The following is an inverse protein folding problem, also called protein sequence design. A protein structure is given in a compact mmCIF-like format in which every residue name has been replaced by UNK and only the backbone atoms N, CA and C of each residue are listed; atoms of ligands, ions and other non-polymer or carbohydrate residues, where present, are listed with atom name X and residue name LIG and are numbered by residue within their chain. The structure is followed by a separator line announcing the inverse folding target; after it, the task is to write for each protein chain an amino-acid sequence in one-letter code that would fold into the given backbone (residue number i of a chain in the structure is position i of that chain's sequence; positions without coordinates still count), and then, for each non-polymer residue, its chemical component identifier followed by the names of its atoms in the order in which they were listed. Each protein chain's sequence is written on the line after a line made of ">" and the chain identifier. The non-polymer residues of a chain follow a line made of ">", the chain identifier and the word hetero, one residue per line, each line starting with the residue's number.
data_IF_122785449915
#
_entry.id   IF_122785449915
#
_cell.length_a   1.000
_cell.length_b   1.000
_cell.length_c   1.000
_cell.angle_alpha   90.00
_cell.angle_beta   90.00
_cell.angle_gamma   90.00
#
_symmetry.space_group_name_H-M   'P 1'
#
loop_
_entity.id
_entity.type
_entity.pdbx_description
1 polymer ?
#
# COMPACT_ATOMS: atom_id res chain seq x y z
N UNK A 1 -0.12 20.31 10.53
CA UNK A 1 -0.06 19.98 9.45
C UNK A 1 -0.53 21.02 7.91
N UNK A 2 0.06 20.27 7.21
CA UNK A 2 0.13 21.32 5.63
C UNK A 2 -1.26 20.45 4.90
N UNK A 3 -2.21 20.63 4.63
CA UNK A 3 -3.41 20.33 3.70
C UNK A 3 -3.84 21.12 2.40
N UNK A 4 -3.41 19.94 1.29
CA UNK A 4 -3.94 20.31 -0.21
C UNK A 4 -4.99 19.53 -0.57
N UNK A 5 -6.13 20.20 -0.71
CA UNK A 5 -7.64 19.93 -1.08
C UNK A 5 -7.48 19.54 -2.66
N UNK A 6 -8.42 19.04 -2.95
CA UNK A 6 -8.57 18.47 -4.34
C UNK A 6 -7.41 17.90 -5.23
N UNK A 7 -6.66 17.26 -4.97
CA UNK A 7 -5.24 16.65 -5.27
C UNK A 7 -5.86 16.10 -6.31
N UNK A 8 -6.83 15.69 -7.02
CA UNK A 8 -7.14 15.08 -8.06
C UNK A 8 -7.25 15.97 -9.14
N UNK A 9 -7.19 17.25 -9.11
CA UNK A 9 -7.53 18.26 -9.92
C UNK A 9 -6.20 18.96 -10.24
N UNK A 10 -5.18 18.52 -9.40
CA UNK A 10 -3.82 19.14 -10.17
C UNK A 10 -2.89 17.89 -10.44
N UNK A 11 -2.16 18.03 -11.15
CA UNK A 11 -0.86 17.33 -11.56
C UNK A 11 -0.42 16.43 -10.48
N UNK A 12 0.15 15.18 -10.75
CA UNK A 12 0.68 14.09 -10.08
C UNK A 12 2.12 14.70 -9.50
N UNK A 13 2.36 14.64 -7.83
CA UNK A 13 3.65 14.98 -7.88
C UNK A 13 4.45 13.85 -6.68
N UNK A 14 5.46 14.07 -6.93
CA UNK A 14 6.35 13.11 -5.55
C UNK A 14 6.40 13.92 -4.32
N UNK A 15 6.21 13.00 -3.70
CA UNK A 15 7.08 13.28 -2.15
C UNK A 15 7.90 12.37 -1.75
N UNK A 16 8.49 12.72 -0.35
CA UNK A 16 8.89 11.76 0.58
C UNK A 16 8.46 11.65 2.00
N UNK A 17 8.33 10.42 2.52
CA UNK A 17 8.74 10.45 3.87
C UNK A 17 10.29 10.14 4.44
N UNK A 18 10.34 11.45 5.36
CA UNK A 18 11.10 11.08 5.87
C UNK A 18 11.38 10.46 7.46
N UNK A 19 12.08 9.59 7.86
CA UNK A 19 12.42 8.92 8.89
C UNK A 19 14.04 9.03 9.19
N UNK A 20 14.19 8.82 10.63
CA UNK A 20 15.15 8.95 11.16
C UNK A 20 16.14 6.86 11.36
N UNK A 21 15.82 6.07 10.88
CA UNK A 21 15.96 4.79 10.89
C UNK A 21 16.32 4.32 9.46
N UNK A 22 16.69 4.98 8.54
CA UNK A 22 17.41 4.40 7.35
C UNK A 22 16.28 3.76 6.49
N UNK A 23 15.22 4.14 6.68
CA UNK A 23 13.97 3.96 5.65
C UNK A 23 13.75 4.64 4.69
N UNK A 24 13.59 4.94 3.12
CA UNK A 24 13.18 5.68 2.33
C UNK A 24 11.98 5.16 1.62
N UNK A 25 11.02 6.11 1.58
CA UNK A 25 9.77 6.22 1.29
C UNK A 25 9.39 7.33 -0.31
N UNK A 26 9.20 7.20 -1.67
CA UNK A 26 8.99 7.76 -2.38
C UNK A 26 7.31 7.98 -3.00
N UNK A 27 7.13 8.50 -2.40
CA UNK A 27 4.97 8.63 -2.89
C UNK A 27 4.62 9.38 -3.73
N UNK A 28 3.77 8.81 -4.75
CA UNK A 28 2.76 10.07 -5.55
C UNK A 28 2.04 10.37 -5.20
N UNK A 29 1.60 11.67 -4.95
CA UNK A 29 0.39 11.78 -4.71
C UNK A 29 -1.01 11.28 -5.16
N UNK A 30 -0.84 10.79 -6.54
CA UNK A 30 -1.65 9.24 -6.60
C UNK A 30 -1.86 8.15 -5.68
N UNK A 31 -1.14 8.44 -4.66
CA UNK A 31 -0.83 7.02 -3.37
C UNK A 31 -0.07 5.96 -3.80
N UNK A 32 0.31 5.92 -5.30
CA UNK A 32 1.38 4.81 -5.46
C UNK A 32 2.82 5.03 -4.89
N UNK A 33 3.64 4.14 -4.64
CA UNK A 33 5.04 4.11 -3.69
C UNK A 33 6.33 3.51 -4.09
N UNK A 34 7.04 3.68 -3.74
CA UNK A 34 8.34 2.70 -3.61
C UNK A 34 9.13 3.25 -2.07
N UNK A 35 10.05 2.19 -2.26
CA UNK A 35 10.31 2.48 -0.60
C UNK A 35 10.81 0.71 0.33
N UNK A 36 11.66 1.61 0.80
CA UNK A 36 12.55 0.52 1.38
C UNK A 36 13.90 0.94 2.70
N UNK A 37 14.23 -0.09 2.86
CA UNK A 37 15.75 0.40 3.64
C UNK A 37 16.93 0.19 3.56
N UNK A 38 17.66 1.55 3.67
CA UNK A 38 19.10 2.09 3.11
C UNK A 38 19.28 2.08 1.83
N UNK A 39 19.19 0.50 1.29
CA UNK A 39 19.54 0.66 -0.38
C UNK A 39 18.50 0.26 -1.11
N UNK A 40 18.65 0.90 -2.35
CA UNK A 40 17.50 -0.01 -3.50
C UNK A 40 17.53 -1.44 -3.58
N UNK A 41 18.10 -1.92 -3.34
CA UNK A 41 18.37 -3.71 -3.21
C UNK A 41 17.55 -4.16 -2.27
N UNK A 42 17.18 -3.62 -1.04
CA UNK A 42 16.61 -3.50 0.14
C UNK A 42 14.92 -2.99 0.19
N UNK A 43 14.37 -2.75 -1.03
CA UNK A 43 13.42 -2.45 -1.32
C UNK A 43 12.26 -3.41 -0.85
N UNK A 44 11.02 -2.76 0.04
CA UNK A 44 9.88 -3.67 0.49
C UNK A 44 8.94 -3.13 -0.69
N UNK A 45 9.01 -2.36 -1.60
CA UNK A 45 8.65 -1.67 -2.61
C UNK A 45 9.12 -1.43 -4.15
N UNK A 46 8.66 -2.32 -4.74
CA UNK A 46 10.13 -2.25 -6.01
C UNK A 46 10.27 -0.49 -6.29
N UNK A 47 11.50 -1.15 -6.23
CA UNK A 47 11.96 0.77 -7.03
C UNK A 47 12.05 0.83 -8.11
N UNK A 48 11.23 2.07 -8.66
CA UNK A 48 10.88 2.51 -9.79
C UNK A 48 11.41 4.03 -9.89
N UNK A 49 11.51 4.44 -10.97
CA UNK A 49 11.45 5.90 -11.65
C UNK A 49 9.82 6.70 -11.12
N UNK A 50 10.14 7.57 -11.36
CA UNK A 50 8.88 8.82 -10.83
C UNK A 50 7.83 8.88 -11.62
N UNK A 51 8.17 8.89 -13.08
CA UNK A 51 7.25 8.85 -14.04
C UNK A 51 6.19 7.22 -14.34
N UNK A 52 7.02 6.33 -13.87
CA UNK A 52 6.49 5.12 -13.67
C UNK A 52 5.81 5.46 -12.41
N UNK A 53 6.53 5.64 -11.56
CA UNK A 53 5.16 5.95 -10.15
C UNK A 53 4.40 6.76 -10.14
N UNK A 54 4.30 7.53 -11.04
CA UNK A 54 2.95 7.80 -11.15
C UNK A 54 1.44 7.33 -11.59
N UNK A 55 2.18 6.43 -12.43
CA UNK A 55 1.41 5.38 -13.28
C UNK A 55 0.82 3.85 -12.61
N UNK A 56 1.41 3.78 -11.40
CA UNK A 56 1.56 2.36 -10.99
C UNK A 56 0.51 2.14 -9.87
N UNK A 57 -0.25 3.13 -10.19
CA UNK A 57 -0.96 2.92 -8.90
C UNK A 57 -1.98 1.86 -8.43
N UNK A 58 -2.44 0.82 -9.47
CA UNK A 58 -3.25 -0.36 -9.53
C UNK A 58 -1.97 -1.32 -9.18
N UNK A 59 -0.99 -1.23 -9.26
CA UNK A 59 -0.30 -2.30 -8.54
C UNK A 59 0.79 -2.74 -7.84
N UNK A 60 1.03 -1.39 -7.12
CA UNK A 60 1.76 -1.38 -5.98
C UNK A 60 1.60 -0.01 -4.82
N UNK A 61 1.36 -0.63 -3.57
CA UNK A 61 1.01 0.34 -2.73
C UNK A 61 -0.13 -0.05 -2.10
N UNK A 62 -1.08 0.55 -1.46
CA UNK A 62 -2.02 0.57 -1.09
C UNK A 62 -3.17 0.62 -1.67
N UNK A 63 -3.91 -0.83 -1.51
CA UNK A 63 -5.27 -0.88 -1.79
C UNK A 63 -6.51 -1.06 -0.71
N UNK A 64 -7.77 -0.54 -1.53
CA UNK A 64 -9.07 -0.83 -0.41
C UNK A 64 -9.92 -0.49 -0.85
N UNK A 65 -10.87 -1.66 -0.74
CA UNK A 65 -12.44 -1.60 -1.26
C UNK A 65 -13.14 -1.23 -0.33
N UNK A 66 -14.64 -0.57 -0.20
CA UNK A 66 -15.61 -0.83 0.75
C UNK A 66 -16.69 -1.00 0.09
N UNK A 67 -17.36 -2.43 0.62
CA UNK A 67 -18.60 -2.53 0.33
C UNK A 67 -19.80 -2.09 1.30
N UNK A 68 -20.51 -0.90 0.91
CA UNK A 68 -21.32 -0.81 1.12
C UNK A 68 -22.93 -1.65 0.86
N UNK A 69 -22.94 -2.00 2.12
CA UNK A 69 -24.32 -2.58 2.01
C UNK A 69 -25.27 -1.76 2.06
N UNK A 70 -26.38 -2.41 1.22
CA UNK A 70 -27.95 -2.12 1.12
C UNK A 70 -28.75 -2.95 0.70
N UNK A 71 -30.32 -2.50 1.19
CA UNK A 71 -31.65 -2.94 1.32
C UNK A 71 -31.70 -3.72 -0.75
N UNK A 72 -31.33 -2.87 -0.94
CA UNK A 72 -31.70 -3.06 -2.91
C UNK A 72 -30.45 -3.85 -3.30
N UNK A 73 -29.83 -3.31 -3.42
CA UNK A 73 -27.87 -3.83 -3.87
C UNK A 73 -26.88 -3.13 -2.99
N UNK A 74 -25.79 -3.96 -2.79
CA UNK A 74 -24.86 -3.34 -2.60
C UNK A 74 -23.82 -3.02 -3.32
N UNK A 75 -23.39 -1.74 -2.82
CA UNK A 75 -22.23 -0.80 -3.56
C UNK A 75 -20.99 -1.12 -2.95
N UNK A 76 -20.14 -0.99 -4.23
CA UNK A 76 -18.74 -1.08 -4.03
C UNK A 76 -18.12 0.45 -4.38
N UNK A 77 -17.29 1.11 -3.26
CA UNK A 77 -16.70 1.96 -3.89
C UNK A 77 -15.09 1.31 -3.16
N UNK A 78 -14.23 1.80 -4.85
CA UNK A 78 -12.77 2.02 -4.72
C UNK A 78 -12.24 3.87 -4.14
N UNK A 79 -11.40 3.53 -2.68
CA UNK A 79 -10.78 4.79 -2.59
C UNK A 79 -9.56 4.81 -3.73
N UNK A 80 -9.41 5.94 -3.93
CA UNK A 80 -8.57 6.85 -4.45
C UNK A 80 -8.39 6.06 -6.28
N UNK A 81 -9.34 5.84 -6.34
CA UNK A 81 -9.47 4.80 -7.91
C UNK A 81 -9.94 6.11 -8.79
N UNK A 82 -9.01 6.48 -9.82
CA UNK A 82 -9.74 7.20 -10.97
C UNK A 82 -10.93 7.06 -11.97
N UNK A 83 -10.78 5.70 -11.69
CA UNK A 83 -12.40 5.21 -12.06
C UNK A 83 -13.90 5.79 -11.76
N UNK A 84 -13.51 6.57 -10.53
CA UNK A 84 -14.96 6.37 -9.60
C UNK A 84 -14.76 8.48 -9.38
N UNK A 85 -13.66 9.34 -10.37
CA UNK A 85 -14.27 10.98 -10.24
C UNK A 85 -15.46 11.02 -10.40
N UNK A 86 -16.11 11.71 -9.21
CA UNK A 86 -17.65 12.24 -9.52
C UNK A 86 -17.29 13.72 -8.34
N UNK A 87 -18.27 14.57 -8.79
CA UNK A 87 -18.52 15.37 -7.99
C UNK A 87 -18.44 15.62 -6.79
N UNK A 88 -19.64 14.51 -6.32
CA UNK A 88 -19.24 13.34 -5.22
C UNK A 88 -18.44 13.27 -4.37
N UNK A 89 -17.41 13.42 -4.65
CA UNK A 89 -15.78 12.75 -4.61
C UNK A 89 -14.94 13.90 -4.11
N UNK A 90 -14.52 14.37 -2.53
CA UNK A 90 -13.36 15.35 -2.36
C UNK A 90 -12.37 14.24 -1.96
N UNK A 91 -10.95 14.53 -2.25
CA UNK A 91 -9.39 13.98 -2.00
C UNK A 91 -8.87 15.04 -1.53
N UNK A 92 -8.49 14.69 -0.66
CA UNK A 92 -7.54 15.92 0.34
C UNK A 92 -5.98 15.13 0.87
N UNK A 93 -5.10 15.77 0.43
CA UNK A 93 -3.72 15.35 1.34
C UNK A 93 -3.06 16.08 2.21
N UNK A 94 -2.84 15.37 3.28
CA UNK A 94 -1.83 16.32 4.45
C UNK A 94 -0.39 15.94 4.90
N UNK A 95 0.21 16.76 4.87
CA UNK A 95 1.56 16.14 5.32
C UNK A 95 1.90 17.13 6.61
N UNK A 96 3.09 16.82 7.67
CA UNK A 96 3.19 16.94 8.61
C UNK A 96 4.57 18.48 7.82
N UNK A 97 5.05 19.14 8.95
CA UNK A 97 6.19 20.07 8.68
C UNK A 97 7.65 19.17 8.77
N UNK A 98 7.84 18.28 9.68
CA UNK A 98 8.41 17.31 9.67
C UNK A 98 8.82 16.90 8.09
N UNK A 99 7.80 16.14 7.30
CA UNK A 99 7.83 15.27 6.80
C UNK A 99 7.69 13.96 6.74
N UNK A 100 7.51 13.37 7.85
CA UNK A 100 7.55 12.13 8.48
C UNK A 100 6.11 11.06 8.76
N UNK A 101 4.70 11.95 8.55
CA UNK A 101 3.44 11.47 8.46
C UNK A 101 2.89 12.14 7.04
N UNK A 102 2.77 11.19 6.05
CA UNK A 102 1.48 11.66 5.16
C UNK A 102 0.18 10.98 5.03
N UNK A 103 -0.96 11.70 5.08
CA UNK A 103 -2.01 10.87 5.37
C UNK A 103 -2.79 11.44 3.50
N UNK A 104 -3.43 10.53 3.16
CA UNK A 104 -4.64 10.58 2.47
C UNK A 104 -5.94 10.12 2.64
N UNK A 105 -7.05 11.64 2.06
CA UNK A 105 -8.12 11.43 3.04
C UNK A 105 -9.14 11.67 1.47
N UNK A 106 -10.13 10.59 1.22
CA UNK A 106 -11.49 10.37 0.15
C UNK A 106 -12.52 10.99 1.30
N UNK A 107 -13.36 11.77 0.97
CA UNK A 107 -14.76 11.96 1.22
C UNK A 107 -15.62 11.28 0.27
N UNK A 108 -16.25 10.77 0.39
CA UNK A 108 -17.44 10.11 -0.66
C UNK A 108 -19.07 10.30 0.12
N UNK A 109 -19.71 11.95 -0.51
CA UNK A 109 -20.80 11.92 -0.35
C UNK A 109 -22.04 11.64 -0.24
N UNK A 110 -21.65 10.98 -1.48
CA UNK A 110 -22.63 9.62 -2.06
C UNK A 110 -23.16 9.06 -0.93
N UNK A 111 -22.37 8.40 -0.40
CA UNK A 111 -21.97 7.54 0.62
C UNK A 111 -22.28 7.51 2.21
N UNK A 112 -22.20 8.97 2.49
CA UNK A 112 -21.57 9.28 3.76
C UNK A 112 -20.53 8.67 4.54
N UNK A 113 -19.25 8.84 3.73
CA UNK A 113 -18.65 8.03 4.31
C UNK A 113 -16.88 8.74 4.01
N UNK A 114 -16.10 8.85 4.63
CA UNK A 114 -14.68 9.27 4.93
C UNK A 114 -14.04 8.46 5.37
N UNK A 115 -13.30 7.53 4.12
CA UNK A 115 -11.80 6.89 4.17
C UNK A 115 -10.38 7.97 3.98
N UNK A 116 -9.40 7.26 5.07
CA UNK A 116 -7.75 7.96 5.09
C UNK A 116 -7.24 6.89 5.27
N UNK A 117 -6.05 6.90 5.14
CA UNK A 117 -4.86 6.46 5.51
C UNK A 117 -3.87 7.20 5.52
N UNK A 118 -3.37 6.20 6.50
CA UNK A 118 -1.64 7.39 6.77
C UNK A 118 -0.74 6.69 6.62
N UNK A 119 0.74 7.49 6.11
CA UNK A 119 1.66 6.43 6.33
C UNK A 119 3.03 7.30 7.02
N UNK A 120 3.75 6.56 8.52
CA UNK A 120 4.52 7.21 9.17
C UNK A 120 5.63 5.55 8.84
N UNK A 121 6.98 6.22 9.89
CA UNK A 121 8.21 4.90 9.89
C UNK A 121 8.01 4.99 11.29
N UNK A 122 8.32 3.89 11.70
CA UNK A 122 8.62 3.49 13.55
C UNK A 122 10.09 2.66 13.22
N UNK A 123 10.82 2.74 13.98
CA UNK A 123 12.18 2.16 14.31
C UNK A 123 11.91 0.67 14.78
N UNK A 124 11.18 0.15 15.35
CA UNK A 124 10.41 -1.10 15.76
C UNK A 124 9.80 -1.78 14.87
N UNK A 125 8.88 -1.15 13.57
CA UNK A 125 7.73 -1.70 13.58
C UNK A 125 8.24 -1.41 11.37
N UNK A 126 9.10 -0.70 11.23
CA UNK A 126 9.45 0.12 9.33
C UNK A 126 7.93 0.83 9.46
N UNK A 127 7.88 0.42 8.30
CA UNK A 127 6.62 1.36 7.83
C UNK A 127 5.60 0.91 8.79
N UNK A 128 4.83 1.96 8.91
CA UNK A 128 3.99 1.69 9.32
C UNK A 128 2.47 2.68 8.44
N UNK A 129 1.55 1.46 8.31
CA UNK A 129 -0.09 2.31 7.70
C UNK A 129 -0.88 2.07 8.80
N UNK A 130 -2.09 3.33 8.64
CA UNK A 130 -3.15 3.18 9.98
C UNK A 130 -4.05 3.60 8.72
N UNK A 131 -5.34 2.90 8.27
CA UNK A 131 -6.49 3.48 8.14
C UNK A 131 -7.67 3.28 8.38
N UNK A 132 -8.51 4.52 8.55
CA UNK A 132 -9.83 4.82 9.22
C UNK A 132 -10.54 5.25 7.90
N UNK A 133 -11.85 4.28 8.70
CA UNK A 133 -13.09 4.78 7.99
C UNK A 133 -14.44 4.99 8.85
N UNK A 134 -14.77 6.30 8.20
CA UNK A 134 -15.30 7.31 9.17
C UNK A 134 -16.99 7.17 8.47
N UNK A 135 -18.22 7.19 9.44
CA UNK A 135 -19.66 7.26 8.49
C UNK A 135 -19.32 8.69 8.93
N UNK A 136 -20.00 9.63 7.83
CA UNK A 136 -20.23 11.22 8.61
C UNK A 136 -21.22 11.19 8.06
N UNK A 137 -22.68 10.93 8.20
CA UNK A 137 -23.50 11.15 7.88
C UNK A 137 -24.14 10.32 9.44
N UNK A 138 -25.77 11.07 9.73
CA UNK A 138 -26.34 10.74 10.92
C UNK A 138 -26.84 9.04 10.94
N UNK A 139 -26.99 8.67 9.72
CA UNK A 139 -27.61 7.39 9.64
C UNK A 139 -26.34 6.16 9.64
N UNK A 140 -26.54 4.85 10.10
CA UNK A 140 -25.82 4.10 10.50
C UNK A 140 -25.83 3.24 9.09
N UNK A 141 -24.34 3.29 8.77
CA UNK A 141 -24.21 2.25 7.63
C UNK A 141 -23.13 1.02 8.08
N UNK A 142 -23.87 0.18 7.08
CA UNK A 142 -22.90 -1.06 7.06
C UNK A 142 -22.09 -1.74 6.08
N UNK A 143 -20.50 -1.84 6.48
CA UNK A 143 -19.78 -1.68 5.68
C UNK A 143 -18.86 -3.27 5.69
N UNK A 144 -17.98 -3.69 4.66
CA UNK A 144 -17.25 -4.58 4.46
C UNK A 144 -16.15 -4.16 3.80
N UNK A 145 -15.14 -4.59 4.73
CA UNK A 145 -13.93 -3.32 3.95
C UNK A 145 -12.85 -4.52 3.72
N UNK A 146 -12.54 -4.24 2.75
CA UNK A 146 -10.47 -4.81 2.38
C UNK A 146 -9.76 -3.97 2.25
N UNK A 147 -8.35 -3.95 2.67
CA UNK A 147 -7.67 -2.71 3.34
C UNK A 147 -6.49 -3.78 3.30
N UNK A 148 -5.13 -2.93 2.54
CA UNK A 148 -4.01 -4.13 2.14
C UNK A 148 -3.13 -2.72 1.46
N UNK A 149 -2.29 -3.73 1.04
CA UNK A 149 -0.72 -3.25 0.55
C UNK A 149 -0.47 -4.78 -0.78
N UNK A 150 -0.13 -3.77 -1.82
CA UNK A 150 0.17 -4.75 -2.83
C UNK A 150 1.17 -4.85 -3.35
N UNK A 151 1.94 -5.82 -3.77
CA UNK A 151 3.27 -5.79 -4.17
C UNK A 151 4.48 -5.83 -3.30
N UNK A 152 4.38 -6.09 -2.50
CA UNK A 152 5.04 -6.33 -1.55
C UNK A 152 5.88 -7.19 -1.63
N UNK A 153 7.43 -7.11 -1.95
CA UNK A 153 8.74 -7.30 -2.01
C UNK A 153 9.34 -8.41 -1.22
N UNK A 154 10.06 -9.57 -1.33
CA UNK A 154 10.93 -10.06 -0.59
C UNK A 154 12.45 -9.27 -0.84
N UNK A 155 13.54 -9.39 0.43
CA UNK A 155 14.63 -8.89 0.40
C UNK A 155 15.02 -9.71 -0.24
N UNK A 156 16.49 -9.36 -1.10
CA UNK A 156 17.59 -9.87 -1.74
C UNK A 156 17.05 -10.13 -3.40
N UNK A 157 16.00 -9.28 -4.09
CA UNK A 157 16.29 -9.22 -5.47
C UNK A 157 17.09 -7.64 -5.60
N UNK A 158 17.67 -8.13 -6.77
CA UNK A 158 18.80 -6.84 -7.54
C UNK A 158 18.40 -5.99 -8.09
N UNK A 159 18.39 -4.58 -8.03
CA UNK A 159 17.76 -3.26 -8.60
C UNK A 159 17.55 -3.87 -10.19
N UNK A 160 18.55 -4.58 -11.25
CA UNK A 160 18.32 -4.47 -11.89
C UNK A 160 17.00 -5.69 -12.30
N UNK A 161 17.01 -6.59 -11.04
CA UNK A 161 16.17 -7.87 -11.34
C UNK A 161 14.67 -6.89 -11.16
N UNK A 162 14.33 -6.06 -10.22
CA UNK A 162 13.55 -5.07 -9.53
C UNK A 162 12.47 -4.54 -11.01
N UNK A 163 13.77 -3.93 -11.83
CA UNK A 163 13.62 -3.07 -13.06
C UNK A 163 13.17 -4.06 -14.44
N UNK A 164 14.19 -4.60 -14.91
CA UNK A 164 14.56 -5.81 -15.96
C UNK A 164 13.42 -6.69 -16.13
N UNK A 165 13.90 -7.44 -15.03
CA UNK A 165 13.09 -8.95 -14.35
C UNK A 165 12.16 -9.22 -13.98
N UNK A 166 11.18 -8.20 -13.53
CA UNK A 166 9.91 -8.85 -12.66
C UNK A 166 9.29 -9.99 -12.32
N UNK A 167 9.15 -10.40 -14.01
CA UNK A 167 8.60 -12.05 -13.94
C UNK A 167 9.71 -12.88 -13.42
N UNK A 168 11.40 -12.81 -13.42
CA UNK A 168 11.89 -13.23 -12.78
C UNK A 168 11.84 -13.45 -11.32
N UNK A 169 11.75 -12.45 -11.02
CA UNK A 169 11.58 -12.51 -9.33
C UNK A 169 10.17 -12.80 -8.83
N UNK A 170 9.01 -12.84 -9.53
CA UNK A 170 8.10 -12.96 -9.27
C UNK A 170 8.36 -14.95 -8.97
N UNK A 171 9.09 -15.44 -10.39
CA UNK A 171 9.03 -17.11 -10.09
C UNK A 171 9.75 -17.51 -8.87
N UNK A 172 10.15 -16.74 -7.94
CA UNK A 172 11.25 -17.08 -6.80
C UNK A 172 10.80 -16.31 -5.66
N UNK A 173 9.19 -15.74 -5.58
CA UNK A 173 8.90 -14.78 -4.32
C UNK A 173 7.61 -16.02 -3.94
N UNK A 174 7.95 -16.02 -2.34
CA UNK A 174 6.96 -17.19 -2.05
C UNK A 174 5.82 -16.06 -0.79
N UNK A 175 4.60 -16.19 -0.78
CA UNK A 175 3.88 -15.39 0.17
C UNK A 175 3.25 -16.37 1.26
N UNK A 176 3.49 -16.20 2.25
CA UNK A 176 2.74 -17.49 3.37
C UNK A 176 2.21 -16.82 4.38
N UNK A 177 1.50 -17.00 4.92
CA UNK A 177 0.93 -16.85 6.29
C UNK A 177 1.18 -17.56 7.53
N UNK A 178 1.69 -17.40 8.79
CA UNK A 178 2.06 -17.94 10.13
C UNK A 178 0.98 -18.18 10.21
N UNK A 179 1.28 -19.77 10.45
CA UNK A 179 0.11 -20.45 11.32
C UNK A 179 -1.04 -19.90 12.96
N UNK A 180 -2.02 -19.30 12.78
CA UNK A 180 -2.51 -18.75 14.02
C UNK A 180 -1.94 -17.40 14.44
N UNK A 181 -1.81 -16.80 12.77
CA UNK A 181 -1.03 -15.41 13.56
C UNK A 181 -2.02 -14.11 12.30
N UNK A 182 -1.99 -13.43 12.25
CA UNK A 182 -2.08 -12.22 11.56
C UNK A 182 -0.49 -11.54 10.88
N UNK A 183 0.07 -12.73 10.98
CA UNK A 183 1.83 -12.42 10.45
C UNK A 183 2.01 -12.96 8.95
N UNK A 184 1.99 -12.15 8.36
CA UNK A 184 2.72 -12.72 6.79
C UNK A 184 3.95 -12.48 6.09
N UNK A 185 4.72 -13.63 5.50
CA UNK A 185 6.13 -13.90 5.50
C UNK A 185 6.18 -13.38 3.65
N UNK A 186 7.28 -12.86 3.50
CA UNK A 186 7.66 -12.59 1.85
C UNK A 186 9.06 -12.97 2.03
N UNK A 187 8.92 -13.91 1.13
CA UNK A 187 10.63 -14.59 1.09
C UNK A 187 11.27 -15.21 -0.45
N UNK A 188 12.48 -15.43 -0.87
CA UNK A 188 12.84 -15.94 -1.71
C UNK A 188 12.85 -17.12 -1.62
N UNK A 189 12.15 -18.03 -2.33
CA UNK A 189 12.74 -19.85 -2.03
C UNK A 189 13.94 -20.34 -1.87
N UNK A 190 15.03 -19.42 -2.72
CA UNK A 190 16.49 -19.52 -3.48
C UNK A 190 16.45 -18.33 -4.25
N UNK A 191 18.12 -17.72 -3.75
CA UNK A 191 18.85 -16.80 -4.33
C UNK A 191 18.41 -16.24 -6.17
N UNK A 192 18.16 -15.41 -6.59
CA UNK A 192 18.60 -15.34 -8.20
C UNK A 192 19.57 -15.18 -8.51
N UNK A 193 20.35 -16.01 -8.92
CA UNK A 193 21.87 -16.16 -9.43
C UNK A 193 21.74 -16.54 -10.72
N UNK A 194 23.09 -15.81 -11.42
CA UNK A 194 23.44 -16.81 -12.53
C UNK A 194 24.56 -17.63 -12.20
N UNK A 195 24.21 -19.21 -11.64
CA UNK A 195 25.52 -19.31 -11.37
C UNK A 195 24.45 -21.29 -11.13
N UNK A 196 24.79 -22.31 -11.79
CA UNK A 196 24.44 -23.98 -11.25
C UNK A 196 24.09 -24.04 -9.96
N UNK A 197 24.71 -23.79 -8.80
CA UNK A 197 24.36 -24.20 -7.70
C UNK A 197 23.16 -22.76 -6.92
N UNK A 198 22.60 -23.85 -5.66
CA UNK A 198 21.15 -23.19 -5.52
C UNK A 198 21.93 -22.11 -4.49
N UNK A 199 21.57 -21.05 -4.45
CA UNK A 199 21.76 -20.17 -2.80
C UNK A 199 20.51 -20.21 -2.10
N UNK A 200 20.98 -20.47 -0.97
CA UNK A 200 19.64 -20.10 0.21
C UNK A 200 19.24 -18.70 0.48
N UNK A 201 17.86 -18.37 0.52
CA UNK A 201 17.64 -16.87 0.76
C UNK A 201 17.32 -16.96 2.21
N UNK A 202 18.08 -16.18 3.33
CA UNK A 202 17.77 -16.79 4.72
C UNK A 202 16.91 -14.99 5.41
N UNK A 203 16.60 -14.30 4.13
CA UNK A 203 16.15 -12.89 4.85
C UNK A 203 14.56 -12.79 4.49
N UNK A 204 13.71 -12.61 5.01
CA UNK A 204 12.16 -12.23 4.62
C UNK A 204 11.74 -11.05 5.25
N UNK A 205 10.60 -10.50 4.61
CA UNK A 205 10.26 -9.36 4.96
C UNK A 205 8.72 -10.13 5.59
N UNK A 206 8.47 -9.02 6.48
CA UNK A 206 7.37 -9.62 7.05
C UNK A 206 6.23 -7.96 6.83
N UNK A 207 4.69 -8.53 7.08
CA UNK A 207 3.40 -8.02 7.28
C UNK A 207 2.43 -8.10 7.97
N UNK A 208 1.85 -7.46 8.59
CA UNK A 208 0.88 -7.65 9.40
C UNK A 208 -0.09 -6.69 9.65
N UNK A 209 -1.67 -6.97 10.76
CA UNK A 209 -2.12 -6.19 10.96
C UNK A 209 -2.78 -6.27 12.11
N UNK A 210 -2.72 -4.93 13.18
CA UNK A 210 -3.36 -4.86 14.35
C UNK A 210 -5.13 -5.19 14.34
N UNK A 211 -5.26 -5.64 14.09
CA UNK A 211 -6.74 -5.52 13.64
C UNK A 211 -7.73 -6.92 14.83
N UNK A 212 -8.44 -6.12 15.43
CA UNK A 212 -9.54 -6.89 16.59
C UNK A 212 -10.69 -7.62 16.22
N UNK A 213 -10.70 -8.03 15.16
CA UNK A 213 -12.04 -8.15 14.39
C UNK A 213 -11.35 -9.04 13.07
N UNK A 214 -12.66 -9.94 13.88
CA UNK A 214 -12.54 -11.38 12.37
C UNK A 214 -12.52 -11.15 11.29
N UNK A 215 -10.90 -11.15 10.93
CA UNK A 215 -10.63 -11.10 9.30
C UNK A 215 -9.86 -12.12 8.37
N UNK A 216 -9.87 -12.15 7.42
CA UNK A 216 -9.72 -12.65 6.84
C UNK A 216 -8.70 -12.56 5.64
N UNK A 217 -7.20 -13.15 5.64
CA UNK A 217 -5.93 -12.46 4.97
C UNK A 217 -5.92 -13.32 3.30
N UNK A 218 -5.48 -12.02 2.38
CA UNK A 218 -5.89 -12.70 0.96
C UNK A 218 -4.49 -12.02 1.02
N UNK A 219 -3.74 -13.09 0.18
CA UNK A 219 -2.10 -12.93 -0.01
C UNK A 219 -1.96 -13.02 -1.88
N UNK A 220 -3.06 -12.92 -2.78
CA UNK A 220 -3.21 -13.02 -4.17
C UNK A 220 -4.96 -12.75 -4.46
N UNK A 221 -4.67 -11.56 -5.59
CA UNK A 221 -6.09 -11.30 -6.09
C UNK A 221 -6.81 -13.02 -6.58
N UNK A 222 -6.14 -13.87 -6.96
CA UNK A 222 -7.19 -14.74 -7.22
C UNK A 222 -7.98 -15.37 -6.18
N UNK A 223 -7.49 -14.75 -5.07
CA UNK A 223 -8.34 -15.46 -3.85
C UNK A 223 -9.71 -14.43 -3.49
N UNK A 224 -9.81 -13.58 -4.69
CA UNK A 224 -10.75 -12.81 -4.10
C UNK A 224 -12.48 -13.05 -5.28
#
# INVERSE_FOLDING_TARGET
>A
MYKIKNINEIPPFLMTLTSAYDHWMYISSTGCLTAGKNEAKHAIFPYVTDDLLHQNISFTGPISLVKVKSKKEDKIWNPFSNNYLSEEIERNLFKNALGNKIIFEEINYKYGLKFSYEWNCSEKFGFVRKSIIKNIDQSKTKVEIMDGLMNIMPPGISLRTQQEMSNLANAYKVSEILTNSNLTLFYLNSLIMDRPEPGESLKTALAWSDLNVSNKIILDHTQL
#
